data_IF_600753081060
#
_entry.id   IF_600753081060
#
_cell.length_a   1.000
_cell.length_b   1.000
_cell.length_c   1.000
_cell.angle_alpha   90.00
_cell.angle_beta   90.00
_cell.angle_gamma   90.00
#
_symmetry.space_group_name_H-M   'P 1'
#
loop_
_entity.id
_entity.type
_entity.pdbx_description
1 polymer ?
#
# COMPACT_ATOMS: atom_id res chain seq x y z
N UNK A 1 13.36 6.83 -9.05
CA UNK A 1 12.15 6.46 -10.09
C UNK A 1 10.96 5.63 -9.57
N UNK A 2 9.70 6.55 -9.25
CA UNK A 2 8.96 5.91 -8.72
C UNK A 2 8.59 4.63 -8.66
N UNK A 3 8.56 3.60 -8.27
CA UNK A 3 7.92 1.97 -8.85
C UNK A 3 6.63 1.93 -7.69
N UNK A 4 5.54 2.97 -8.07
CA UNK A 4 4.44 2.75 -8.22
C UNK A 4 3.90 1.58 -8.60
N UNK A 5 4.48 0.33 -8.54
CA UNK A 5 4.25 -0.55 -9.15
C UNK A 5 2.90 -1.26 -8.42
N UNK A 6 1.43 -1.47 -8.95
CA UNK A 6 1.11 -2.13 -8.23
C UNK A 6 0.98 -3.72 -8.16
N UNK A 7 1.30 -4.23 -6.26
CA UNK A 7 1.66 -5.49 -6.34
C UNK A 7 1.26 -6.74 -6.97
N UNK A 8 1.90 -7.38 -7.22
CA UNK A 8 1.70 -8.92 -8.59
C UNK A 8 0.33 -9.38 -7.97
N UNK A 9 0.16 -9.62 -7.16
CA UNK A 9 -1.17 -10.25 -6.50
C UNK A 9 -1.77 -9.44 -6.99
N UNK A 10 -2.28 -8.36 -6.53
CA UNK A 10 -3.25 -7.58 -6.99
C UNK A 10 -3.29 -7.91 -8.23
N UNK A 11 -2.79 -7.66 -9.37
CA UNK A 11 -2.99 -8.00 -10.88
C UNK A 11 -3.20 -9.07 -11.11
N UNK A 12 -2.39 -10.14 -10.43
CA UNK A 12 -3.17 -11.36 -11.07
C UNK A 12 -4.25 -11.35 -10.51
N UNK A 13 -5.09 -11.21 -9.41
CA UNK A 13 -6.19 -11.28 -9.02
C UNK A 13 -7.46 -10.71 -9.80
N UNK A 14 -6.75 -9.01 -10.02
CA UNK A 14 -7.61 -8.68 -11.17
C UNK A 14 -7.96 -9.49 -12.54
N UNK A 15 -6.49 -9.68 -13.03
CA UNK A 15 -6.68 -10.62 -14.29
C UNK A 15 -7.63 -11.92 -14.53
N UNK A 16 -7.79 -12.60 -13.18
CA UNK A 16 -8.55 -13.32 -12.76
C UNK A 16 -9.82 -13.02 -12.57
N UNK A 17 -9.71 -12.27 -12.17
CA UNK A 17 -11.57 -11.41 -11.85
C UNK A 17 -12.02 -10.95 -13.50
N UNK A 18 -11.41 -10.54 -14.16
CA UNK A 18 -11.63 -10.38 -15.64
C UNK A 18 -12.37 -11.34 -16.73
N UNK A 19 -12.04 -12.49 -16.09
CA UNK A 19 -12.14 -14.15 -16.62
C UNK A 19 -13.35 -14.57 -16.07
N UNK A 20 -14.19 -13.76 -14.73
CA UNK A 20 -15.25 -14.60 -14.11
C UNK A 20 -16.62 -13.81 -14.54
N UNK A 21 -17.73 -14.27 -14.77
CA UNK A 21 -18.87 -14.03 -15.05
C UNK A 21 -19.48 -12.62 -13.93
N UNK A 22 -19.81 -11.37 -13.94
CA UNK A 22 -20.22 -10.64 -12.75
C UNK A 22 -21.37 -11.93 -12.10
N UNK A 23 -21.15 -11.52 -10.53
CA UNK A 23 -22.36 -12.07 -9.95
C UNK A 23 -22.06 -13.59 -9.77
N UNK A 24 -21.01 -14.57 -10.49
CA UNK A 24 -20.83 -15.90 -10.04
C UNK A 24 -20.47 -15.95 -8.87
N UNK A 25 -20.34 -17.58 -8.55
CA UNK A 25 -19.59 -17.73 -7.47
C UNK A 25 -18.33 -17.68 -7.07
N UNK A 26 -17.44 -17.62 -7.76
CA UNK A 26 -16.31 -16.81 -8.03
C UNK A 26 -16.07 -15.44 -8.16
N UNK A 27 -16.61 -15.36 -9.21
CA UNK A 27 -16.24 -13.19 -9.11
C UNK A 27 -16.82 -12.70 -7.80
N UNK A 28 -17.88 -13.39 -7.09
CA UNK A 28 -17.59 -13.15 -5.03
C UNK A 28 -16.67 -13.21 -4.39
N UNK A 29 -15.81 -14.49 -4.47
CA UNK A 29 -15.10 -15.36 -3.77
C UNK A 29 -13.98 -14.06 -4.18
N UNK A 30 -13.51 -13.73 -5.33
CA UNK A 30 -11.87 -13.31 -5.96
C UNK A 30 -12.29 -11.40 -5.16
N UNK A 31 -13.63 -11.19 -5.60
CA UNK A 31 -13.87 -9.64 -5.20
C UNK A 31 -13.23 -9.46 -3.99
N UNK A 32 -13.60 -10.47 -2.91
CA UNK A 32 -13.97 -10.01 -1.42
C UNK A 32 -12.11 -10.49 -0.92
N UNK A 33 -11.62 -11.15 -1.88
CA UNK A 33 -9.69 -11.50 -2.09
C UNK A 33 -9.03 -9.94 -2.36
N UNK A 34 -9.80 -9.59 -3.42
CA UNK A 34 -8.90 -8.24 -3.63
C UNK A 34 -9.18 -7.30 -2.76
N UNK A 35 -10.54 -7.12 -2.42
CA UNK A 35 -10.30 -5.93 -1.23
C UNK A 35 -9.61 -6.11 0.11
N UNK A 36 -9.43 -7.54 0.21
CA UNK A 36 -8.28 -7.91 1.39
C UNK A 36 -7.07 -7.04 0.93
N UNK A 37 -6.44 -7.56 0.20
CA UNK A 37 -5.10 -7.49 -0.22
C UNK A 37 -5.12 -5.68 -0.85
N UNK A 38 -5.78 -4.86 -1.03
CA UNK A 38 -6.03 -3.43 -1.59
C UNK A 38 -5.82 -3.19 0.19
N UNK A 39 -7.03 -3.08 0.93
CA UNK A 39 -6.53 -2.66 2.26
C UNK A 39 -5.31 -3.16 2.80
N UNK A 40 -4.70 -4.36 2.92
CA UNK A 40 -3.75 -4.55 3.60
C UNK A 40 -2.17 -3.76 2.95
N UNK A 41 -2.39 -3.46 1.66
CA UNK A 41 -1.12 -2.77 0.61
C UNK A 41 -1.40 -0.97 1.03
N UNK A 42 -2.68 -0.55 0.96
CA UNK A 42 -2.89 0.60 1.08
C UNK A 42 -2.53 0.79 3.09
N UNK A 43 -2.51 0.04 4.04
CA UNK A 43 -2.64 0.18 5.44
C UNK A 43 -0.81 -0.25 5.58
N UNK A 44 -0.08 -1.22 4.52
CA UNK A 44 1.31 -0.82 4.47
C UNK A 44 2.15 0.50 4.16
N UNK A 45 1.27 0.89 2.91
CA UNK A 45 1.77 2.83 2.75
C UNK A 45 1.35 3.36 3.76
N UNK A 46 0.36 3.54 4.27
CA UNK A 46 0.45 4.62 5.39
C UNK A 46 1.43 4.32 6.37
N UNK A 47 1.59 3.24 6.89
CA UNK A 47 2.40 3.02 7.78
C UNK A 47 3.57 3.36 8.02
N UNK A 48 4.69 2.93 6.32
CA UNK A 48 5.52 4.00 5.77
C UNK A 48 5.73 5.21 5.77
N UNK A 49 4.77 5.61 5.64
CA UNK A 49 4.07 6.96 5.38
C UNK A 49 4.64 7.87 6.43
N UNK A 50 4.19 7.32 7.46
CA UNK A 50 3.99 7.75 9.20
C UNK A 50 5.60 7.51 9.45
N UNK A 51 5.91 6.83 9.38
CA UNK A 51 7.42 6.28 9.78
C UNK A 51 8.66 7.02 9.15
N UNK A 52 8.48 7.51 7.75
CA UNK A 52 9.07 8.57 6.87
C UNK A 52 8.40 9.98 7.83
N UNK A 53 7.65 9.95 8.27
CA UNK A 53 7.56 11.64 8.84
C UNK A 53 8.17 11.96 10.50
N UNK A 54 7.78 10.45 10.71
CA UNK A 54 8.77 10.55 12.06
C UNK A 54 10.32 11.00 11.91
N UNK A 55 10.93 10.17 11.32
CA UNK A 55 12.14 10.38 11.06
C UNK A 55 12.50 11.57 10.35
N UNK A 56 12.00 12.00 9.61
CA UNK A 56 12.09 13.42 8.80
C UNK A 56 12.28 14.68 9.94
N UNK A 57 11.28 14.29 11.00
CA UNK A 57 10.87 15.18 12.20
C UNK A 57 12.08 14.97 13.13
N UNK A 58 12.62 14.11 13.39
CA UNK A 58 13.91 13.67 14.16
C UNK A 58 14.79 14.40 13.80
N UNK A 59 15.26 13.88 12.45
CA UNK A 59 16.40 14.59 11.80
C UNK A 59 16.23 16.50 11.80
N UNK A 60 15.20 17.08 11.43
CA UNK A 60 15.34 18.37 11.72
C UNK A 60 15.48 18.64 13.14
N UNK A 61 14.85 17.92 14.39
CA UNK A 61 14.97 18.51 15.53
C UNK A 61 16.83 18.07 16.23
N UNK A 62 17.35 16.81 15.61
CA UNK A 62 18.99 16.99 15.86
C UNK A 62 19.51 18.22 14.91
N UNK A 63 19.58 18.47 13.98
CA UNK A 63 20.09 19.28 13.10
C UNK A 63 19.86 20.86 13.46
N UNK A 64 18.70 21.13 14.15
CA UNK A 64 18.55 22.56 15.07
C UNK A 64 19.57 22.38 16.23
N UNK A 65 19.51 21.22 17.16
CA UNK A 65 20.12 21.23 18.63
C UNK A 65 21.54 21.61 17.93
N UNK A 66 22.47 21.18 16.83
CA UNK A 66 23.79 20.91 16.16
C UNK A 66 23.95 22.49 15.76
N UNK A 67 23.03 23.61 15.31
CA UNK A 67 22.91 24.61 15.13
C UNK A 67 22.78 25.82 15.91
N UNK A 68 22.79 25.38 17.33
CA UNK A 68 22.30 25.94 18.63
C UNK A 68 23.32 26.43 19.73
N UNK A 69 24.32 25.10 19.08
CA UNK A 69 25.86 24.55 19.99
C UNK A 69 26.89 25.35 19.48
#
# INVERSE_FOLDING_TARGET
MAESSIPEDILKIQKKLATFEKGSRNYKKYTKILAKHIKKHNMKKRVSSHIKTIETIEKFTEEKKDKEN
#
